data_IF_919577549821
#
_entry.id   IF_919577549821
#
_cell.length_a   1.000
_cell.length_b   1.000
_cell.length_c   1.000
_cell.angle_alpha   90.00
_cell.angle_beta   90.00
_cell.angle_gamma   90.00
#
_symmetry.space_group_name_H-M   'P 1'
#
loop_
_entity.id
_entity.type
_entity.pdbx_description
1 polymer ?
#
# COMPACT_ATOMS: atom_id res chain seq x y z
N UNK A 1 16.58 1.89 17.62
CA UNK A 1 16.49 2.64 16.66
C UNK A 1 15.27 3.99 16.55
N UNK A 2 15.35 5.33 16.00
CA UNK A 2 14.97 6.38 16.17
C UNK A 2 13.94 6.70 15.67
N UNK A 3 12.88 6.92 15.78
CA UNK A 3 11.88 7.90 14.99
C UNK A 3 12.43 8.15 13.27
N UNK A 4 11.74 7.26 12.06
CA UNK A 4 12.54 8.18 10.96
C UNK A 4 10.72 9.07 10.51
N UNK A 5 11.22 9.99 10.40
CA UNK A 5 10.32 11.41 10.00
C UNK A 5 10.42 11.34 8.28
N UNK A 6 10.69 10.24 7.54
CA UNK A 6 11.10 10.77 6.23
C UNK A 6 9.82 9.44 5.58
N UNK A 7 10.23 8.03 6.79
CA UNK A 7 8.88 7.47 6.25
C UNK A 7 7.18 7.71 6.73
N UNK A 8 6.94 8.56 7.59
CA UNK A 8 5.55 9.52 7.55
C UNK A 8 5.75 10.29 6.42
N UNK A 9 6.69 10.81 5.75
CA UNK A 9 6.62 12.24 4.71
C UNK A 9 6.11 11.16 3.39
N UNK A 10 6.99 9.71 3.59
CA UNK A 10 6.91 9.41 1.92
C UNK A 10 4.84 8.56 1.99
N UNK A 11 4.53 8.37 3.39
CA UNK A 11 2.47 7.89 3.38
C UNK A 11 2.21 9.09 3.31
N UNK A 12 1.97 10.31 3.62
CA UNK A 12 1.74 11.43 3.36
C UNK A 12 1.84 11.41 1.71
N UNK A 13 2.90 11.32 0.79
CA UNK A 13 3.34 11.59 -0.31
C UNK A 13 1.59 10.29 -0.93
N UNK A 14 2.19 9.59 -0.60
CA UNK A 14 1.04 8.20 -1.15
C UNK A 14 0.18 8.21 -1.00
N UNK A 15 -0.11 8.76 0.13
CA UNK A 15 -2.11 8.76 0.16
C UNK A 15 -2.54 9.81 -0.24
N UNK A 16 -1.70 10.99 -0.35
CA UNK A 16 -2.68 12.14 -1.18
C UNK A 16 -1.98 11.76 -2.96
N UNK A 17 -1.22 10.53 -3.46
CA UNK A 17 -1.68 9.97 -4.80
C UNK A 17 -2.74 8.92 -5.32
N UNK A 18 -2.88 8.21 -3.67
CA UNK A 18 -4.36 7.29 -3.59
C UNK A 18 -5.25 8.01 -3.96
N UNK A 19 -5.51 9.30 -3.21
CA UNK A 19 -6.81 10.21 -3.35
C UNK A 19 -6.30 10.76 -5.25
N UNK A 20 -5.42 11.09 -5.62
CA UNK A 20 -5.35 12.10 -6.87
C UNK A 20 -5.95 10.58 -7.93
N UNK A 21 -5.31 8.83 -7.70
CA UNK A 21 -5.60 8.13 -8.46
C UNK A 21 -7.02 8.00 -8.69
N UNK A 22 -7.88 8.41 -7.67
CA UNK A 22 -9.44 8.14 -7.94
C UNK A 22 -10.19 9.30 -8.39
N UNK A 23 -9.63 10.37 -8.21
CA UNK A 23 -9.88 11.71 -8.66
C UNK A 23 -9.76 11.92 -10.52
N UNK A 24 -8.87 10.84 -11.00
CA UNK A 24 -8.50 11.39 -12.27
C UNK A 24 -8.74 10.24 -12.98
N UNK A 25 -9.08 10.64 -14.34
CA UNK A 25 -9.17 9.68 -15.95
C UNK A 25 -7.60 8.92 -16.01
N UNK A 26 -8.00 7.87 -16.48
CA UNK A 26 -6.29 7.15 -16.68
C UNK A 26 -5.86 8.24 -17.85
N UNK A 27 -6.26 8.83 -18.70
CA UNK A 27 -5.45 9.65 -19.92
C UNK A 27 -5.28 10.62 -19.33
N UNK A 28 -5.51 11.66 -18.44
CA UNK A 28 -5.05 12.64 -17.59
C UNK A 28 -3.97 12.09 -16.70
N UNK A 29 -3.87 11.44 -16.00
CA UNK A 29 -2.93 10.64 -15.08
C UNK A 29 -1.53 10.29 -16.02
N UNK A 30 -1.91 9.85 -17.89
CA UNK A 30 -1.08 9.00 -18.22
C UNK A 30 -0.24 10.46 -18.87
N UNK A 31 -1.03 11.40 -18.92
CA UNK A 31 -0.51 12.62 -19.92
C UNK A 31 0.43 13.96 -18.89
N UNK A 32 0.25 13.40 -18.06
CA UNK A 32 0.93 13.92 -16.13
C UNK A 32 2.33 13.09 -16.42
N UNK A 33 2.51 11.86 -16.39
CA UNK A 33 3.19 11.33 -16.22
C UNK A 33 2.92 10.15 -14.96
N UNK A 34 1.56 10.12 -14.53
CA UNK A 34 1.37 9.38 -13.44
C UNK A 34 1.59 8.21 -12.98
N UNK A 35 2.14 7.09 -14.36
CA UNK A 35 2.91 5.78 -13.98
C UNK A 35 3.72 5.41 -13.29
N UNK A 36 4.61 6.92 -13.16
CA UNK A 36 6.21 7.20 -12.84
C UNK A 36 6.36 7.65 -11.02
N UNK A 37 4.98 8.34 -11.03
CA UNK A 37 5.00 8.14 -9.27
C UNK A 37 3.32 8.25 -8.77
N UNK A 38 2.57 8.43 -9.42
CA UNK A 38 1.33 8.22 -8.53
C UNK A 38 0.82 7.13 -9.02
N UNK A 39 0.81 6.29 -10.34
CA UNK A 39 0.54 5.32 -9.85
C UNK A 39 0.89 4.09 -8.84
N UNK A 40 2.43 4.43 -8.56
CA UNK A 40 3.30 3.81 -7.77
C UNK A 40 2.84 3.89 -6.32
N UNK A 41 1.79 4.44 -5.61
CA UNK A 41 1.55 4.97 -4.57
C UNK A 41 0.86 3.35 -3.24
N UNK A 42 0.82 2.41 -4.09
CA UNK A 42 0.87 1.17 -3.44
C UNK A 42 1.69 0.43 -3.37
N UNK A 43 2.52 0.22 -4.33
CA UNK A 43 3.75 -0.39 -4.52
C UNK A 43 4.51 0.03 -3.12
N UNK A 44 4.75 1.35 -3.09
CA UNK A 44 5.33 2.23 -1.76
C UNK A 44 4.27 2.18 -0.68
N UNK A 45 3.33 2.27 -0.64
CA UNK A 45 3.03 1.65 0.81
C UNK A 45 3.30 0.46 1.29
N UNK A 46 2.78 -0.93 0.42
CA UNK A 46 3.45 -2.26 0.87
C UNK A 46 4.74 -2.28 1.02
N UNK A 47 6.09 -1.68 0.50
CA UNK A 47 7.29 -1.79 0.16
C UNK A 47 7.44 -1.10 2.18
N UNK A 48 6.45 0.24 2.35
CA UNK A 48 6.67 0.72 3.53
C UNK A 48 6.35 -0.30 4.71
N UNK A 49 5.51 -1.14 4.53
CA UNK A 49 4.48 -2.41 5.15
C UNK A 49 5.72 -3.16 5.65
N UNK A 50 6.53 -3.89 4.68
CA UNK A 50 7.17 -4.82 5.15
C UNK A 50 8.52 -3.85 5.76
N UNK A 51 8.81 -3.22 5.13
CA UNK A 51 10.08 -2.08 6.08
C UNK A 51 9.62 -2.09 7.59
N UNK A 52 8.75 -1.48 8.15
CA UNK A 52 8.03 -0.53 9.30
C UNK A 52 7.69 -2.41 10.42
N UNK A 53 7.20 -3.62 9.66
CA UNK A 53 7.09 -4.70 10.36
C UNK A 53 8.28 -5.17 10.92
N UNK A 54 9.25 -5.28 9.58
CA UNK A 54 10.33 -5.66 9.98
C UNK A 54 11.22 -5.00 11.21
N UNK A 55 11.02 -3.74 10.97
CA UNK A 55 12.15 -3.00 12.17
C UNK A 55 10.97 -2.95 13.60
N UNK A 56 9.53 -2.97 13.62
CA UNK A 56 9.27 -3.34 14.64
C UNK A 56 9.18 -4.65 15.57
N UNK A 57 9.27 -5.64 14.53
CA UNK A 57 9.87 -7.67 14.95
C UNK A 57 11.45 -7.61 15.44
N UNK A 58 12.37 -6.87 15.09
CA UNK A 58 13.59 -6.41 15.43
C UNK A 58 13.63 -5.40 16.91
N UNK A 59 12.90 -4.73 16.99
CA UNK A 59 12.60 -4.01 18.38
C UNK A 59 11.75 -4.88 19.68
N UNK A 60 11.29 -5.36 19.34
CA UNK A 60 10.31 -6.17 20.18
C UNK A 60 11.48 -8.07 20.49
N UNK A 61 12.72 -8.04 19.79
CA UNK A 61 13.06 -9.25 20.33
C UNK A 61 12.83 -10.21 19.68
N UNK A 62 11.26 -10.30 18.87
CA UNK A 62 11.06 -11.80 18.79
C UNK A 62 11.65 -12.43 17.57
N UNK A 63 12.24 -14.07 18.13
CA UNK A 63 13.21 -14.84 17.15
C UNK A 63 12.61 -15.72 16.50
N UNK A 64 11.59 -16.54 17.34
CA UNK A 64 10.93 -17.26 16.80
C UNK A 64 9.55 -17.31 15.75
N UNK A 65 9.38 -18.02 14.80
CA UNK A 65 7.96 -18.05 14.09
C UNK A 65 6.82 -17.98 14.76
N UNK A 66 6.23 -19.10 16.12
CA UNK A 66 6.07 -18.94 16.61
C UNK A 66 5.58 -17.84 17.42
N UNK A 67 6.60 -17.15 17.89
CA UNK A 67 5.83 -15.87 18.59
C UNK A 67 5.41 -14.90 17.86
N UNK A 68 5.64 -14.66 16.46
CA UNK A 68 5.09 -14.07 15.60
C UNK A 68 3.07 -14.47 15.96
N UNK A 69 3.38 -15.54 16.15
CA UNK A 69 1.46 -15.82 16.38
C UNK A 69 1.10 -16.13 17.25
N UNK A 70 1.27 -15.91 18.34
CA UNK A 70 1.09 -15.26 19.43
C UNK A 70 -0.26 -14.66 19.57
N UNK A 71 -1.83 -15.32 19.67
CA UNK A 71 -2.62 -14.37 20.04
C UNK A 71 -2.46 -13.23 20.31
N UNK A 72 -2.20 -12.66 21.26
CA UNK A 72 -1.63 -10.97 22.03
C UNK A 72 -1.27 -9.99 20.47
N UNK A 73 0.15 -10.76 19.92
CA UNK A 73 0.63 -10.14 18.72
C UNK A 73 -0.57 -10.12 17.61
N UNK A 74 -1.29 -11.10 17.21
CA UNK A 74 -2.14 -10.96 16.24
C UNK A 74 -3.06 -10.09 16.73
N UNK A 75 -3.68 -10.12 17.66
CA UNK A 75 -5.10 -9.14 18.24
C UNK A 75 -4.73 -8.04 18.21
N UNK A 76 -3.70 -7.45 18.97
CA UNK A 76 -2.64 -5.95 18.57
C UNK A 76 -2.90 -5.62 17.31
N UNK A 77 -2.60 -6.40 16.18
CA UNK A 77 -2.25 -5.93 14.80
C UNK A 77 -4.18 -5.58 14.11
N UNK A 78 -4.41 -6.57 14.45
CA UNK A 78 -6.25 -6.44 13.81
C UNK A 78 -6.89 -5.52 14.22
N UNK A 79 -6.52 -5.33 16.14
CA UNK A 79 -7.21 -3.87 16.94
C UNK A 79 -6.94 -2.72 16.07
N UNK A 80 -5.65 -2.37 15.38
CA UNK A 80 -5.24 -1.43 14.69
C UNK A 80 -5.98 -1.03 13.21
N UNK A 81 -6.33 -2.46 12.24
CA UNK A 81 -7.09 -1.86 11.26
C UNK A 81 -8.61 -2.08 11.33
N UNK A 82 -9.15 -3.39 11.72
CA UNK A 82 -10.26 -3.56 11.61
C UNK A 82 -11.43 -2.85 12.13
N UNK A 83 -11.43 -2.35 13.23
CA UNK A 83 -12.34 -1.83 14.33
C UNK A 83 -12.83 -0.39 12.89
N UNK A 84 -12.20 0.36 12.64
CA UNK A 84 -12.38 1.38 11.50
C UNK A 84 -12.60 1.24 10.30
N UNK A 85 -12.75 0.12 9.80
CA UNK A 85 -12.67 -0.41 8.43
C UNK A 85 -14.38 -1.16 8.60
N UNK A 86 -14.21 -1.69 9.91
CA UNK A 86 -15.65 -2.55 9.85
C UNK A 86 -16.48 -1.44 9.93
N UNK A 87 -16.63 -0.15 10.69
CA UNK A 87 -17.75 0.92 11.13
C UNK A 87 -17.77 1.65 9.37
N UNK A 88 -16.69 1.57 8.86
CA UNK A 88 -16.89 2.15 7.36
C UNK A 88 -17.39 1.70 5.92
N UNK A 89 -17.11 -0.05 6.28
CA UNK A 89 -18.13 -1.06 5.19
C UNK A 89 -19.16 -0.94 6.01
N UNK A 90 -19.61 -0.64 7.11
CA UNK A 90 -21.11 -0.66 7.42
C UNK A 90 -21.73 0.91 7.11
N UNK A 91 -21.19 1.60 7.54
CA UNK A 91 -21.79 2.89 6.79
C UNK A 91 -21.88 2.75 5.52
N UNK A 92 -20.63 2.45 4.43
CA UNK A 92 -20.97 1.93 3.08
C UNK A 92 -22.11 1.13 2.50
N UNK A 93 -22.64 0.04 3.32
CA UNK A 93 -23.51 -0.60 2.81
C UNK A 93 -24.50 -0.20 3.37
N UNK A 94 -24.55 1.16 4.56
CA UNK A 94 -25.79 1.41 4.67
C UNK A 94 -26.36 2.10 3.61
N UNK A 95 -25.59 3.27 3.27
CA UNK A 95 -25.67 4.13 2.14
C UNK A 95 -25.90 4.14 0.81
N UNK A 96 -25.01 2.63 0.65
CA UNK A 96 -25.28 2.18 -1.22
C UNK A 96 -26.88 1.24 -1.44
N UNK A 97 -27.47 1.97 -2.32
CA UNK A 97 -28.87 0.98 -2.36
C UNK A 97 -28.82 0.14 -3.02
N UNK A 98 -27.25 -1.08 -3.15
CA UNK A 98 -27.38 -1.94 -4.32
C UNK A 98 -27.62 -3.28 -3.06
N UNK A 99 -28.16 -4.14 -4.01
CA UNK A 99 -28.27 -5.43 -2.97
C UNK A 99 -26.98 -6.40 -2.85
N UNK A 100 -26.17 -5.52 -2.50
CA UNK A 100 -24.66 -6.05 -2.14
C UNK A 100 -24.15 -6.22 -0.28
N UNK A 101 -24.67 -7.08 0.18
CA UNK A 101 -24.68 -7.69 1.50
C UNK A 101 -22.93 -6.84 1.70
N UNK A 102 -23.11 -6.56 3.58
CA UNK A 102 -22.20 -6.48 4.09
C UNK A 102 -20.84 -6.94 4.01
N UNK A 103 -20.89 -8.38 4.12
CA UNK A 103 -20.02 -9.58 3.48
C UNK A 103 -19.24 -9.01 2.56
N UNK A 104 -20.02 -8.74 1.23
CA UNK A 104 -19.22 -8.56 0.07
C UNK A 104 -17.98 -7.43 0.38
N UNK A 105 -18.54 -5.70 1.02
CA UNK A 105 -17.57 -5.15 1.48
C UNK A 105 -16.77 -5.64 2.01
N UNK A 106 -16.94 -6.48 3.24
CA UNK A 106 -16.07 -7.05 4.33
C UNK A 106 -14.91 -7.47 3.67
N UNK A 107 -15.25 -8.91 2.10
CA UNK A 107 -14.40 -9.69 1.68
C UNK A 107 -13.29 -8.31 0.85
N UNK A 108 -13.53 -7.10 0.55
CA UNK A 108 -12.68 -6.29 -0.38
C UNK A 108 -13.29 -5.99 -1.59
N UNK A 109 -14.30 -6.47 -1.92
CA UNK A 109 -14.57 -6.39 -2.90
C UNK A 109 -14.92 -4.90 -3.44
N UNK A 110 -15.99 -4.68 -2.62
CA UNK A 110 -16.75 -2.98 -2.71
C UNK A 110 -15.48 -1.94 -3.11
N UNK A 111 -15.81 -0.90 -3.75
CA UNK A 111 -15.50 0.42 -3.72
C UNK A 111 -13.87 0.58 -4.00
N UNK A 112 -13.35 1.51 -3.83
CA UNK A 112 -11.87 2.18 -4.28
C UNK A 112 -10.84 1.94 -3.65
N UNK A 113 -10.16 0.58 -3.64
CA UNK A 113 -9.37 0.48 -2.60
C UNK A 113 -9.48 -0.27 -1.65
N UNK A 114 -11.01 -1.11 -1.95
CA UNK A 114 -11.04 -2.03 -0.62
C UNK A 114 -10.51 -3.38 -0.54
N UNK A 115 -9.40 -4.03 -1.56
CA UNK A 115 -8.94 -4.51 -2.09
C UNK A 115 -7.53 -4.70 -1.01
N UNK A 116 -7.16 -3.54 -0.84
CA UNK A 116 -5.92 -3.25 0.27
C UNK A 116 -6.26 -3.57 1.56
N UNK A 117 -7.30 -3.73 2.00
CA UNK A 117 -7.17 -4.04 3.56
C UNK A 117 -7.54 -5.07 3.31
N UNK A 118 -8.21 -6.18 2.50
CA UNK A 118 -7.89 -6.92 2.45
C UNK A 118 -6.26 -7.81 2.46
N UNK A 119 -5.55 -7.19 1.55
CA UNK A 119 -3.92 -7.81 1.64
C UNK A 119 -3.52 -7.26 2.96
N UNK A 120 -3.69 -5.89 3.65
CA UNK A 120 -3.11 -6.14 5.02
C UNK A 120 -3.46 -6.86 5.62
N UNK A 121 -4.79 -7.59 5.87
CA UNK A 121 -5.08 -8.44 6.14
C UNK A 121 -4.00 -9.77 6.11
N UNK A 122 -4.17 -10.32 5.00
CA UNK A 122 -3.02 -11.19 4.67
C UNK A 122 -1.62 -11.01 4.94
N UNK A 123 -1.62 -10.12 4.81
CA UNK A 123 0.09 -8.94 5.50
C UNK A 123 0.32 -9.21 6.83
N UNK A 124 -0.60 -9.55 7.26
CA UNK A 124 -0.44 -9.65 8.86
C UNK A 124 0.44 -10.81 9.56
N UNK A 125 -0.29 -12.19 8.45
CA UNK A 125 0.65 -13.33 8.62
C UNK A 125 1.67 -13.85 7.54
N UNK A 126 1.47 -12.75 6.61
CA UNK A 126 2.80 -13.09 5.56
C UNK A 126 4.55 -12.75 6.04
N UNK A 127 3.77 -11.32 6.73
CA UNK A 127 5.24 -10.01 6.68
C UNK A 127 5.97 -10.97 7.96
N UNK A 128 5.65 -11.95 9.19
CA UNK A 128 6.45 -12.73 9.86
C UNK A 128 7.24 -14.26 9.02
N UNK A 129 6.60 -14.55 8.04
CA UNK A 129 7.07 -15.57 7.36
C UNK A 129 7.99 -15.15 6.73
N UNK A 130 8.00 -13.88 6.13
CA UNK A 130 9.07 -13.19 4.88
C UNK A 130 10.11 -12.87 5.84
N UNK A 131 10.11 -12.62 6.98
CA UNK A 131 11.00 -11.72 8.14
C UNK A 131 12.01 -12.84 8.63
N UNK A 132 11.03 -13.88 9.03
CA UNK A 132 12.02 -15.27 9.74
C UNK A 132 12.62 -15.92 8.29
N UNK A 133 12.35 -15.57 7.52
CA UNK A 133 12.96 -16.59 6.01
C UNK A 133 14.30 -15.81 5.84
N UNK A 134 14.09 -14.10 5.72
CA UNK A 134 15.27 -13.35 5.52
C UNK A 134 16.50 -13.55 6.75
N UNK A 135 15.86 -13.90 8.01
CA UNK A 135 17.42 -13.76 8.86
C UNK A 135 18.05 -15.30 9.07
N UNK A 136 16.66 -16.18 8.75
CA UNK A 136 17.49 -18.12 8.70
C UNK A 136 18.07 -18.05 7.00
N UNK A 137 18.01 -17.24 6.15
CA UNK A 137 18.63 -17.61 4.87
C UNK A 137 19.40 -16.78 4.50
N UNK A 138 19.53 -16.28 3.76
CA UNK A 138 20.12 -15.25 2.68
C UNK A 138 18.86 -14.13 1.91
N UNK A 139 19.11 -12.79 2.84
CA UNK A 139 17.95 -11.97 1.80
C UNK A 139 17.26 -11.97 0.75
N UNK A 140 18.17 -12.24 -0.11
CA UNK A 140 18.53 -12.28 -1.66
C UNK A 140 17.61 -13.40 -1.73
N UNK A 141 18.08 -14.53 -1.15
CA UNK A 141 17.16 -15.97 -1.75
C UNK A 141 15.87 -15.43 -1.36
N UNK A 142 15.34 -14.90 -0.26
CA UNK A 142 14.23 -14.38 0.29
C UNK A 142 13.52 -13.41 -1.02
N UNK A 143 14.22 -12.45 -1.11
CA UNK A 143 13.64 -12.01 -2.33
C UNK A 143 13.49 -12.17 -3.95
N UNK A 144 14.41 -13.47 -4.49
CA UNK A 144 14.21 -14.10 -5.84
C UNK A 144 13.04 -14.85 -5.39
N UNK A 145 12.86 -15.68 -4.56
CA UNK A 145 11.74 -16.72 -4.22
C UNK A 145 10.68 -15.73 -4.45
N UNK A 146 9.85 -15.13 -3.96
CA UNK A 146 9.62 -13.86 -3.61
C UNK A 146 8.60 -13.75 -4.97
N UNK A 147 9.97 -12.75 -5.51
CA UNK A 147 10.14 -12.45 -7.21
C UNK A 147 8.88 -13.35 -7.92
N UNK A 148 9.32 -14.86 -7.77
CA UNK A 148 8.90 -15.72 -8.99
C UNK A 148 7.59 -16.52 -8.53
N UNK A 149 7.51 -16.34 -7.24
CA UNK A 149 5.90 -16.16 -6.45
C UNK A 149 5.01 -15.52 -7.33
N UNK A 150 5.40 -14.24 -7.04
CA UNK A 150 4.89 -13.08 -7.55
C UNK A 150 4.33 -13.13 -9.22
N UNK A 151 5.60 -13.21 -10.07
CA UNK A 151 5.68 -13.66 -11.37
C UNK A 151 4.30 -15.30 -11.89
N UNK A 152 4.48 -16.20 -11.17
CA UNK A 152 3.94 -17.14 -11.27
C UNK A 152 2.79 -17.00 -10.81
N UNK A 153 1.97 -16.41 -9.89
CA UNK A 153 0.53 -15.19 -9.51
C UNK A 153 0.35 -14.62 -10.86
N UNK A 154 1.01 -13.77 -11.13
CA UNK A 154 0.38 -12.99 -12.58
C UNK A 154 0.09 -14.16 -13.50
N UNK A 155 1.25 -14.53 -13.91
CA UNK A 155 1.02 -15.93 -15.14
C UNK A 155 -0.07 -16.86 -15.11
N UNK A 156 -0.25 -17.20 -13.95
CA UNK A 156 -1.27 -18.10 -13.38
C UNK A 156 -2.82 -17.70 -14.03
N UNK A 157 -2.73 -16.32 -13.35
CA UNK A 157 -3.76 -15.04 -13.59
C UNK A 157 -3.86 -15.58 -15.22
N UNK A 158 -3.23 -15.03 -15.65
CA UNK A 158 -3.56 -14.31 -16.77
C UNK A 158 -3.46 -16.32 -18.14
N UNK A 159 -3.49 -16.97 -17.56
CA UNK A 159 -3.60 -18.39 -18.27
C UNK A 159 -4.86 -18.93 -18.04
N UNK A 160 -5.14 -19.16 -16.78
CA UNK A 160 -6.49 -20.01 -16.39
C UNK A 160 -7.22 -18.94 -15.80
N UNK A 161 -7.63 -17.46 -16.47
CA UNK A 161 -8.97 -17.01 -16.51
C UNK A 161 -8.90 -16.81 -15.23
N UNK A 162 -8.95 -16.78 -13.76
CA UNK A 162 -9.42 -17.13 -12.77
C UNK A 162 -9.72 -15.75 -12.93
N UNK A 163 -11.46 -15.70 -11.80
CA UNK A 163 -12.16 -14.37 -11.19
C UNK A 163 -11.13 -13.30 -11.31
N UNK A 164 -11.63 -11.90 -11.72
CA UNK A 164 -10.54 -10.98 -11.83
C UNK A 164 -10.50 -10.34 -10.11
N UNK A 165 -12.32 -10.29 -9.35
CA UNK A 165 -12.16 -10.14 -7.92
C UNK A 165 -10.71 -10.69 -7.02
N UNK A 166 -10.51 -12.36 -7.51
CA UNK A 166 -9.96 -12.85 -6.52
C UNK A 166 -8.00 -12.46 -6.99
N UNK A 167 -7.52 -12.07 -7.96
CA UNK A 167 -6.90 -11.53 -8.31
C UNK A 167 -6.10 -10.22 -7.41
N UNK A 168 -7.00 -9.33 -7.17
CA UNK A 168 -7.16 -7.82 -6.67
C UNK A 168 -7.05 -8.42 -5.15
N UNK A 169 -7.83 -9.52 -4.31
CA UNK A 169 -7.70 -9.62 -3.20
C UNK A 169 -6.97 -10.33 -1.88
N UNK A 170 -6.11 -11.24 -3.32
CA UNK A 170 -4.82 -12.06 -2.83
C UNK A 170 -3.94 -11.07 -2.63
N UNK A 171 -3.00 -11.50 -1.19
CA UNK A 171 -1.48 -11.00 -1.00
C UNK A 171 -0.29 -11.33 -1.89
N UNK A 172 -0.69 -12.22 -3.05
CA UNK A 172 0.75 -12.78 -4.04
C UNK A 172 0.21 -11.76 -4.36
N UNK A 173 0.12 -10.71 -5.43
CA UNK A 173 -0.36 -9.96 -6.42
C UNK A 173 1.10 -8.95 -6.23
N UNK A 174 0.91 -8.40 -4.64
CA UNK A 174 2.04 -7.79 -4.16
C UNK A 174 3.01 -8.38 -3.27
N UNK A 175 2.93 -9.39 -3.24
CA UNK A 175 4.15 -10.17 -2.10
C UNK A 175 5.23 -9.89 -2.11
N UNK A 176 5.65 -9.54 -3.77
CA UNK A 176 7.15 -9.31 -3.94
C UNK A 176 7.37 -7.76 -3.28
N UNK A 177 6.39 -6.97 -3.75
CA UNK A 177 6.40 -5.51 -2.46
C UNK A 177 6.65 -5.51 -1.58
N UNK A 178 6.32 -6.20 -1.05
CA UNK A 178 6.02 -6.12 0.79
C UNK A 178 7.62 -7.10 1.12
N UNK A 179 8.25 -8.06 0.30
CA UNK A 179 9.26 -8.60 0.40
C UNK A 179 10.81 -7.74 -0.22
N UNK A 180 10.33 -6.52 -1.13
CA UNK A 180 11.19 -5.77 -1.01
C UNK A 180 11.63 -4.81 -0.15
N UNK A 181 10.52 -4.30 0.93
CA UNK A 181 10.93 -3.59 2.18
C UNK A 181 11.07 -4.55 3.21
N UNK A 182 10.78 -6.05 3.24
CA UNK A 182 11.60 -6.51 4.46
C UNK A 182 13.19 -6.61 3.76
N UNK A 183 13.48 -6.58 2.50
CA UNK A 183 15.08 -7.07 1.76
C UNK A 183 15.73 -5.59 2.36
N UNK A 184 14.94 -4.81 1.95
CA UNK A 184 15.73 -3.62 2.18
C UNK A 184 16.19 -2.86 3.56
N UNK A 185 15.11 -3.85 4.61
CA UNK A 185 15.52 -3.94 6.39
C UNK A 185 16.86 -3.70 6.08
N UNK A 186 17.27 -5.23 5.88
CA UNK A 186 18.09 -5.96 5.97
C UNK A 186 19.64 -5.33 5.72
N UNK A 187 19.17 -5.40 4.08
CA UNK A 187 20.21 -5.12 3.37
C UNK A 187 20.56 -3.57 2.76
N UNK A 188 19.83 -2.29 2.94
CA UNK A 188 20.13 -0.86 2.40
C UNK A 188 21.44 -0.73 2.61
N UNK A 189 22.47 -0.82 3.74
CA UNK A 189 23.48 -0.41 4.16
C UNK A 189 24.53 -1.28 3.22
N UNK A 190 24.13 -2.06 2.28
CA UNK A 190 25.27 -2.59 1.62
C UNK A 190 25.19 -2.12 0.19
N UNK A 191 26.67 -2.00 -0.25
CA UNK A 191 26.71 -1.38 -1.81
C UNK A 191 26.03 -2.15 -2.55
N UNK A 192 26.04 -3.15 -2.67
CA UNK A 192 25.33 -4.05 -3.88
C UNK A 192 23.74 -4.07 -3.72
N UNK A 193 23.56 -3.48 -2.40
CA UNK A 193 21.69 -3.53 -2.80
C UNK A 193 21.45 -1.92 -3.59
N UNK A 194 22.65 -1.36 -3.38
CA UNK A 194 22.16 0.23 -3.95
C UNK A 194 22.47 0.22 -5.10
N UNK A 195 23.48 -0.83 -5.73
CA UNK A 195 23.39 -1.02 -6.86
C UNK A 195 22.42 -1.61 -7.81
N UNK A 196 22.23 -2.95 -6.77
CA UNK A 196 20.69 -3.69 -7.68
C UNK A 196 19.57 -2.94 -7.97
N UNK A 197 19.80 -1.92 -6.84
CA UNK A 197 18.55 -1.52 -6.93
C UNK A 197 17.95 -0.27 -7.89
N UNK A 198 19.16 0.44 -8.21
CA UNK A 198 19.55 1.43 -9.07
C UNK A 198 19.17 0.80 -10.26
N UNK A 199 19.84 -0.57 -10.77
CA UNK A 199 19.78 -1.26 -11.93
C UNK A 199 18.70 -1.93 -12.46
N UNK A 200 17.58 -2.80 -11.37
CA UNK A 200 16.77 -3.19 -11.16
C UNK A 200 15.86 -2.24 -11.51
N UNK A 201 15.42 -0.84 -10.75
CA UNK A 201 14.79 0.26 -11.13
C UNK A 201 15.03 0.84 -12.68
N UNK A 202 16.11 0.69 -13.15
CA UNK A 202 15.93 1.64 -14.50
C UNK A 202 15.49 0.10 -15.61
N UNK A 203 15.13 -1.16 -15.21
CA UNK A 203 14.98 -1.67 -16.02
C UNK A 203 13.22 -1.70 -15.35
N UNK A 204 12.64 -1.60 -14.46
CA UNK A 204 11.63 -1.51 -14.19
C UNK A 204 10.79 0.29 -14.78
N UNK A 205 11.67 1.29 -14.97
CA UNK A 205 11.32 2.25 -15.77
C UNK A 205 11.16 1.92 -17.41
N UNK A 206 11.75 1.23 -18.12
CA UNK A 206 11.94 0.49 -19.36
C UNK A 206 10.64 0.12 -19.80
N UNK A 207 10.29 -1.10 -18.68
CA UNK A 207 8.90 -1.64 -18.30
C UNK A 207 7.92 -1.12 -18.33
N UNK A 208 7.88 0.05 -17.76
CA UNK A 208 6.73 1.20 -17.62
C UNK A 208 6.36 2.37 -18.94
N UNK A 209 7.59 2.66 -19.09
CA UNK A 209 7.45 3.24 -20.61
C UNK A 209 6.70 2.21 -21.82
N UNK A 210 7.40 0.59 -21.57
CA UNK A 210 7.10 0.19 -22.72
C UNK A 210 5.29 -0.56 -22.84
N UNK A 211 4.94 -0.25 -21.25
CA UNK A 211 3.51 -0.62 -21.10
C UNK A 211 2.72 0.28 -21.22
N UNK A 212 2.82 1.55 -20.70
CA UNK A 212 1.37 2.48 -20.49
C UNK A 212 2.21 3.80 -21.99
N UNK A 213 3.56 3.79 -22.75
CA UNK A 213 3.30 4.66 -23.79
C UNK A 213 3.62 3.83 -25.26
N UNK A 214 4.08 2.47 -25.08
CA UNK A 214 3.97 2.11 -26.63
C UNK A 214 3.16 0.92 -26.40
N UNK A 215 2.26 0.44 -25.73
CA UNK A 215 1.71 -0.52 -25.26
C UNK A 215 1.62 -2.30 -25.50
N UNK A 216 2.81 -2.19 -25.07
CA UNK A 216 3.46 -3.37 -24.93
C UNK A 216 2.94 -4.30 -23.97
N UNK A 217 2.12 -5.33 -24.92
CA UNK A 217 1.11 -6.44 -23.81
C UNK A 217 2.33 -7.71 -23.42
N UNK A 218 2.61 -7.86 -22.22
CA UNK A 218 3.04 -9.04 -21.15
C UNK A 218 1.98 -9.90 -20.91
N UNK A 219 2.23 -11.38 -20.76
CA UNK A 219 1.67 -12.40 -20.64
C UNK A 219 1.18 -12.43 -18.95
N UNK A 220 0.82 -11.08 -18.33
CA UNK A 220 -0.04 -10.71 -17.40
C UNK A 220 -0.96 -10.39 -16.96
N UNK A 221 -2.02 -10.92 -16.16
CA UNK A 221 -3.30 -10.38 -16.23
C UNK A 221 -3.38 -8.82 -16.02
N UNK A 222 -4.07 -8.07 -16.74
CA UNK A 222 -4.51 -7.21 -17.02
C UNK A 222 -5.82 -6.64 -16.51
N UNK A 223 -6.35 -6.35 -15.25
CA UNK A 223 -7.22 -5.33 -14.79
C UNK A 223 -8.22 -4.24 -15.18
N UNK A 224 -7.24 -3.58 -15.92
CA UNK A 224 -7.30 -2.29 -16.81
C UNK A 224 -6.43 -1.64 -17.02
N UNK A 225 -6.15 -0.74 -17.51
CA UNK A 225 -4.74 0.31 -18.00
C UNK A 225 -4.16 0.89 -16.68
N UNK A 226 -4.68 1.52 -15.77
CA UNK A 226 -3.81 2.01 -14.30
C UNK A 226 -3.28 0.98 -13.84
N UNK A 227 -3.74 0.06 -14.07
CA UNK A 227 -2.78 -1.70 -13.27
C UNK A 227 -1.55 -2.42 -13.52
N UNK A 228 -1.35 -2.13 -15.02
CA UNK A 228 -0.28 -2.73 -16.10
C UNK A 228 0.80 -2.74 -15.11
N UNK A 229 1.12 -1.37 -14.93
CA UNK A 229 2.18 -0.42 -14.41
C UNK A 229 2.86 -1.35 -12.47
N UNK A 230 1.47 -2.37 -12.02
CA UNK A 230 1.19 -2.75 -10.40
C UNK A 230 1.62 -4.31 -10.77
N UNK A 231 3.13 -4.46 -11.02
CA UNK A 231 3.22 -6.10 -10.98
C UNK A 231 4.77 -6.22 -10.40
N UNK A 232 5.40 -7.55 -10.40
CA UNK A 232 6.77 -7.46 -10.08
C UNK A 232 7.74 -6.94 -11.27
N UNK A 233 7.13 -6.90 -12.21
CA UNK A 233 8.39 -6.17 -13.12
C UNK A 233 8.92 -4.22 -12.81
N UNK A 234 7.23 -3.74 -12.08
CA UNK A 234 7.76 -2.52 -11.99
C UNK A 234 7.88 -2.06 -10.25
N UNK A 235 8.45 -2.94 -9.76
CA UNK A 235 8.38 -2.66 -7.82
C UNK A 235 9.98 -2.36 -7.72
N UNK A 236 10.89 -2.50 -8.19
CA UNK A 236 11.93 -2.12 -8.05
C UNK A 236 12.28 -0.54 -7.81
N UNK A 237 11.82 0.09 -8.86
CA UNK A 237 10.94 0.88 -9.02
C UNK A 237 10.65 1.95 -7.85
N UNK A 238 9.28 1.43 -7.64
CA UNK A 238 8.63 1.48 -6.44
C UNK A 238 9.42 1.36 -4.94
N UNK A 239 10.71 0.60 -5.09
CA UNK A 239 11.66 0.54 -4.05
C UNK A 239 12.68 1.75 -4.08
N UNK A 240 13.25 2.34 -5.28
CA UNK A 240 13.73 3.41 -5.84
C UNK A 240 13.07 4.67 -5.31
N UNK A 241 12.11 4.85 -5.57
CA UNK A 241 11.08 5.96 -4.54
C UNK A 241 11.44 6.31 -3.30
N UNK A 242 10.92 4.64 -3.13
CA UNK A 242 11.00 4.45 -1.21
C UNK A 242 12.50 5.34 -0.54
N UNK A 243 13.43 4.59 -1.36
CA UNK A 243 15.27 4.99 -1.43
C UNK A 243 15.29 6.21 -1.28
N UNK A 244 14.91 7.06 -2.55
CA UNK A 244 15.13 8.44 -2.78
C UNK A 244 14.32 9.23 -1.62
N UNK A 245 13.29 8.62 -1.14
CA UNK A 245 12.29 9.32 0.06
C UNK A 245 13.12 9.43 1.42
N UNK A 246 13.49 8.53 1.47
CA UNK A 246 14.36 8.13 3.00
C UNK A 246 15.94 8.59 2.77
N UNK A 247 16.22 9.29 1.53
CA UNK A 247 17.51 10.31 1.72
C UNK A 247 17.88 11.57 1.01
N UNK A 248 16.68 12.07 0.26
CA UNK A 248 16.64 13.08 -0.02
C UNK A 248 15.74 13.68 0.77
N UNK A 249 14.93 14.19 1.36
CA UNK A 249 14.21 14.63 2.72
C UNK A 249 14.97 15.06 3.76
N UNK A 250 15.62 16.25 3.86
CA UNK A 250 16.00 17.27 4.85
C UNK A 250 15.28 17.29 6.12
N UNK A 251 15.15 16.39 7.10
CA UNK A 251 14.35 17.03 8.32
C UNK A 251 15.29 17.56 9.12
N UNK A 252 16.11 18.36 8.54
CA UNK A 252 17.15 19.50 9.49
C UNK A 252 16.38 20.63 9.70
N UNK A 253 15.55 21.10 8.62
CA UNK A 253 15.21 22.68 8.34
C UNK A 253 13.48 22.18 8.93
N UNK A 254 13.14 23.21 9.48
CA UNK A 254 11.50 23.29 9.90
C UNK A 254 11.01 24.03 8.43
N UNK A 255 10.26 23.17 8.02
CA UNK A 255 9.35 23.38 6.39
C UNK A 255 7.83 23.11 6.69
N UNK A 256 7.14 23.93 6.86
CA UNK A 256 5.52 23.60 6.74
C UNK A 256 4.78 22.53 5.60
N UNK A 257 5.58 22.86 4.52
CA UNK A 257 5.24 21.37 3.81
C UNK A 257 5.51 19.88 4.11
N UNK A 258 6.72 20.08 4.42
CA UNK A 258 7.28 18.91 5.60
C UNK A 258 6.81 18.41 6.95
N UNK A 259 6.47 19.28 7.30
CA UNK A 259 5.48 19.19 8.73
C UNK A 259 3.90 18.73 8.46
N UNK A 260 3.45 19.48 7.19
CA UNK A 260 2.15 19.09 6.51
C UNK A 260 2.30 17.71 6.12
N UNK A 261 3.57 16.91 5.20
CA UNK A 261 3.43 16.04 4.71
C UNK A 261 3.36 14.97 6.37
N UNK A 262 3.95 15.11 6.87
CA UNK A 262 4.17 14.29 8.25
C UNK A 262 3.17 13.77 8.67
N UNK A 263 2.06 15.16 8.97
CA UNK A 263 0.74 15.37 10.18
C UNK A 263 0.18 14.37 8.72
N UNK A 264 -0.40 14.40 7.45
CA UNK A 264 -0.67 13.50 6.90
C UNK A 264 -0.32 12.05 6.58
N UNK A 265 0.81 11.88 6.87
CA UNK A 265 1.25 10.78 7.13
C UNK A 265 1.07 9.65 8.00
N UNK A 266 1.23 10.16 8.97
CA UNK A 266 0.79 9.86 10.26
C UNK A 266 -0.70 9.38 10.38
N UNK A 267 -1.40 10.36 9.77
CA UNK A 267 -3.03 10.01 9.66
C UNK A 267 -3.19 8.95 8.09
N UNK A 268 -2.13 8.67 7.24
CA UNK A 268 -2.77 8.29 6.16
C UNK A 268 -3.50 6.99 6.10
N UNK A 269 -4.20 5.86 7.21
CA UNK A 269 -5.05 5.08 6.97
C UNK A 269 -6.63 5.65 7.19
N UNK A 270 -6.56 6.48 8.16
CA UNK A 270 -7.74 6.90 8.04
C UNK A 270 -8.08 7.82 6.80
N UNK A 271 -7.19 8.51 6.67
CA UNK A 271 -7.85 9.32 4.76
C UNK A 271 -7.72 7.75 4.39
N UNK A 272 -6.93 7.14 3.84
CA UNK A 272 -7.72 5.80 2.68
C UNK A 272 -8.76 5.06 3.30
N UNK A 273 -9.32 4.93 4.48
CA UNK A 273 -10.77 4.62 4.77
C UNK A 273 -11.59 5.39 3.88
N UNK A 274 -11.67 6.90 4.72
CA UNK A 274 -12.27 7.39 4.08
C UNK A 274 -12.74 7.95 3.20
N UNK A 275 -11.38 8.06 2.50
CA UNK A 275 -11.58 8.38 0.49
C UNK A 275 -12.50 6.92 0.08
N UNK A 276 -12.30 5.92 0.27
CA UNK A 276 -13.12 4.74 -0.06
C UNK A 276 -14.42 5.14 -0.33
N UNK A 277 -15.07 5.26 1.05
CA UNK A 277 -16.45 5.69 0.90
C UNK A 277 -17.34 6.75 0.28
N UNK A 278 -15.98 8.07 0.39
CA UNK A 278 -16.29 9.39 -0.10
C UNK A 278 -16.30 8.82 -1.58
N UNK A 279 -15.41 8.45 -2.76
CA UNK A 279 -15.03 8.30 -3.72
C UNK A 279 -16.82 7.12 -4.04
N UNK A 280 -16.73 5.94 -3.31
CA UNK A 280 -18.09 5.48 -3.48
C UNK A 280 -19.15 6.01 -3.57
N UNK A 281 -19.45 6.70 -2.91
CA UNK A 281 -20.60 7.61 -2.62
C UNK A 281 -21.09 8.29 -3.49
N UNK A 282 -19.77 9.37 -3.76
CA UNK A 282 -20.20 10.55 -4.92
C UNK A 282 -19.66 10.07 -6.67
N UNK A 283 -19.06 8.95 -7.00
CA UNK A 283 -19.33 7.99 -7.96
C UNK A 283 -20.34 7.61 -8.15
N UNK A 284 -21.18 7.37 -7.24
CA UNK A 284 -22.82 6.94 -7.37
C UNK A 284 -23.80 7.91 -7.74
N UNK A 285 -23.75 9.24 -6.34
CA UNK A 285 -24.82 9.68 -6.61
C UNK A 285 -24.61 11.22 -7.56
N UNK A 286 -23.19 11.60 -7.73
CA UNK A 286 -22.56 12.79 -8.39
C UNK A 286 -21.39 12.56 -9.29
N UNK A 287 -21.59 12.33 -10.62
CA UNK A 287 -20.43 12.88 -11.59
C UNK A 287 -19.66 14.13 -11.24
N UNK A 288 -18.77 14.11 -10.67
CA UNK A 288 -17.87 15.63 -10.64
C UNK A 288 -16.88 15.43 -11.69
N UNK A 289 -16.47 16.69 -12.42
CA UNK A 289 -15.59 16.69 -13.45
C UNK A 289 -14.20 16.77 -12.37
N UNK A 290 -13.28 16.30 -13.30
CA UNK A 290 -12.05 16.00 -13.10
C UNK A 290 -11.38 17.47 -12.45
N UNK A 291 -11.41 18.27 -13.16
CA UNK A 291 -10.84 19.74 -12.20
C UNK A 291 -11.14 20.07 -10.78
N UNK A 292 -12.29 19.39 -9.98
CA UNK A 292 -12.65 19.19 -9.01
C UNK A 292 -11.13 18.19 -7.74
N UNK A 293 -10.79 17.54 -8.59
CA UNK A 293 -9.54 17.06 -7.89
C UNK A 293 -8.65 17.81 -6.57
N UNK A 294 -8.56 18.45 -6.53
CA UNK A 294 -8.30 19.85 -5.32
C UNK A 294 -9.37 19.69 -4.27
N UNK A 295 -10.43 19.70 -4.44
CA UNK A 295 -11.73 19.21 -3.67
C UNK A 295 -11.66 17.97 -3.10
N UNK A 296 -11.15 16.53 -3.87
CA UNK A 296 -11.27 15.21 -3.30
C UNK A 296 -10.67 15.42 -2.31
N UNK A 297 -9.45 15.86 -2.84
CA UNK A 297 -8.00 15.62 -1.60
C UNK A 297 -8.34 16.60 -0.23
N UNK A 298 -8.96 17.82 -0.76
CA UNK A 298 -9.26 18.68 1.06
C UNK A 298 -10.49 17.78 1.70
N UNK A 299 -10.94 17.29 0.82
CA UNK A 299 -12.34 16.69 1.40
C UNK A 299 -12.25 15.20 2.21
N UNK A 300 -11.10 14.31 1.36
CA UNK A 300 -10.70 13.11 1.98
C UNK A 300 -9.59 13.28 3.01
N UNK A 301 -8.94 14.59 2.85
CA UNK A 301 -7.60 14.51 3.87
C UNK A 301 -8.33 15.11 5.47
N UNK A 302 -9.76 16.33 5.29
CA UNK A 302 -9.99 16.74 5.90
C UNK A 302 -11.54 16.17 6.87
N UNK A 303 -12.33 14.73 6.37
CA UNK A 303 -12.79 14.25 7.15
C UNK A 303 -11.84 12.78 7.23
N UNK A 304 -10.90 12.20 6.66
CA UNK A 304 -9.69 11.34 7.25
C UNK A 304 -9.07 12.07 8.43
N UNK A 305 -8.68 13.29 8.91
CA UNK A 305 -8.28 13.57 9.76
C UNK A 305 -9.03 13.33 10.72
N UNK A 306 -10.27 14.22 10.48
CA UNK A 306 -11.54 14.15 11.56
C UNK A 306 -11.99 12.31 12.30
N UNK A 307 -11.70 11.60 11.41
CA UNK A 307 -11.90 10.36 11.39
C UNK A 307 -10.83 9.39 12.25
N UNK A 308 -9.16 10.14 12.59
CA UNK A 308 -8.52 10.00 13.31
C UNK A 308 -8.36 10.06 14.35
N UNK A 309 -8.80 11.51 14.30
CA UNK A 309 -9.23 11.82 15.85
C UNK A 309 -10.37 11.45 16.75
N UNK A 310 -11.18 10.54 16.11
CA UNK A 310 -11.98 9.67 16.73
C UNK A 310 -12.25 8.40 17.07
N UNK A 311 -11.14 7.96 16.35
CA UNK A 311 -10.52 6.40 16.57
C UNK A 311 -9.84 6.68 17.35
N UNK A 312 -8.73 7.71 17.79
CA UNK A 312 -8.18 7.53 18.61
C UNK A 312 -8.61 7.74 19.98
N UNK A 313 -9.39 8.64 20.09
CA UNK A 313 -10.81 9.14 21.39
C UNK A 313 -11.30 7.88 21.62
N UNK A 314 -11.67 7.04 20.82
CA UNK A 314 -13.31 6.73 20.63
C UNK A 314 -13.02 4.65 21.44
N UNK A 315 -12.35 4.46 20.27
CA UNK A 315 -12.16 3.07 19.77
C UNK A 315 -10.85 2.33 19.60
N UNK A 316 -9.59 3.11 18.93
CA UNK A 316 -8.17 2.13 19.39
C UNK A 316 -7.63 3.36 20.74
N UNK A 317 -7.85 3.74 21.30
CA UNK A 317 -7.32 4.71 22.32
C UNK A 317 -7.71 3.74 23.51
N UNK A 318 -8.99 3.26 23.59
CA UNK A 318 -9.95 2.59 24.97
C UNK A 318 -8.77 1.36 24.96
N UNK A 319 -8.80 0.91 23.30
CA UNK A 319 -8.11 -0.67 23.42
C UNK A 319 -7.22 -0.68 23.80
N UNK A 320 -6.09 0.00 23.85
CA UNK A 320 -4.67 0.38 24.24
C UNK A 320 -4.51 0.45 25.45
N UNK A 321 -5.78 1.07 26.00
CA UNK A 321 -5.80 0.94 27.38
C UNK A 321 -5.69 -0.66 28.17
N UNK A 322 -6.42 -1.66 27.34
CA UNK A 322 -6.81 -2.93 27.57
C UNK A 322 -6.06 -3.70 27.26
N UNK A 323 -4.82 -3.42 26.50
CA UNK A 323 -3.60 -4.33 25.93
C UNK A 323 -2.30 -4.38 26.16
#
# INVERSE_FOLDING_TARGET
>A
MTYNKNIDIMKGISILFVVIIHSLKDDTLRSIGGPFFILQAVPVFLIISGYNHSQSYTRSGILSLKDFYRPYMLLKKFYRLLPIALIVYALQAAVTPDERSFFFYLIGRGGFGGYYISIMIQAIFILPILFWFSRKTTPLIMLGGSFIINLFYEYSFYYWEFPSYLYRLLVFRYFFALALGVWYFFDRNRSYSKKLTLVAAFFSVCYLISVHYFEWSVPFYSFGTSWRGQNPLSFFYALFLFHLGLTCFSTKSPSVIIDSLVFIGKRSYAIFIVQMVYFWSISYYIKWPEYYFLLDLMVSCTLGVGLFYIDNRYISGKIKAYL
#
